data_IF_613463411541
#
_entry.id   IF_613463411541
#
_cell.length_a   1.000
_cell.length_b   1.000
_cell.length_c   1.000
_cell.angle_alpha   90.00
_cell.angle_beta   90.00
_cell.angle_gamma   90.00
#
_symmetry.space_group_name_H-M   'P 1'
#
loop_
_entity.id
_entity.type
_entity.pdbx_description
1 polymer ?
#
# COMPACT_ATOMS: atom_id res chain seq x y z
N UNK A 1 6.21 -5.44 23.22
CA UNK A 1 5.01 -4.14 22.65
C UNK A 1 4.49 -4.65 21.22
N UNK A 2 3.25 -4.87 21.06
CA UNK A 2 2.52 -5.78 19.81
C UNK A 2 1.86 -4.34 18.82
N UNK A 3 3.02 -4.03 18.11
CA UNK A 3 2.70 -2.63 17.35
C UNK A 3 1.72 -3.24 16.48
N UNK A 4 0.23 -2.73 16.66
CA UNK A 4 -0.92 -3.33 15.95
C UNK A 4 -1.15 -2.49 14.75
N UNK A 5 -0.47 -1.37 14.13
CA UNK A 5 -0.21 -0.59 13.34
C UNK A 5 0.44 -1.57 12.32
N UNK A 6 2.12 -1.86 12.44
CA UNK A 6 2.52 -2.67 11.42
C UNK A 6 1.43 -3.91 11.04
N UNK A 7 0.76 -4.35 11.67
CA UNK A 7 0.26 -5.56 10.93
C UNK A 7 -1.03 -4.87 9.99
N UNK A 8 -1.36 -3.70 10.09
CA UNK A 8 -2.52 -2.76 9.62
C UNK A 8 -1.53 -2.56 8.06
N UNK A 9 -0.73 -2.27 8.10
CA UNK A 9 0.76 -1.91 7.35
C UNK A 9 1.15 -2.73 6.53
N UNK A 10 1.45 -4.38 6.82
CA UNK A 10 1.47 -5.25 6.27
C UNK A 10 0.74 -5.32 5.34
N UNK A 11 -0.68 -5.96 6.12
CA UNK A 11 -1.78 -6.18 5.33
C UNK A 11 -2.17 -5.32 4.67
N UNK A 12 -2.22 -4.18 4.49
CA UNK A 12 -2.15 -3.18 3.28
C UNK A 12 -1.59 -3.38 1.87
N UNK A 13 -0.08 -3.90 2.10
CA UNK A 13 0.62 -4.08 1.35
C UNK A 13 0.29 -5.16 0.30
N UNK A 14 0.34 -6.46 1.69
CA UNK A 14 -0.42 -7.71 0.73
C UNK A 14 -1.54 -7.83 -0.16
N UNK A 15 -2.28 -6.85 0.43
CA UNK A 15 -3.70 -6.97 -0.89
C UNK A 15 -3.26 -6.06 -1.68
N UNK A 16 -1.92 -5.05 -1.96
CA UNK A 16 -1.61 -4.27 -3.00
C UNK A 16 -0.65 -5.41 -4.25
N UNK A 17 -0.14 -6.30 -3.51
CA UNK A 17 0.52 -7.19 -3.65
C UNK A 17 -0.47 -7.94 -5.20
N UNK A 18 -1.56 -8.72 -4.17
CA UNK A 18 -2.31 -9.39 -4.62
C UNK A 18 -3.32 -8.83 -5.91
N UNK A 19 -3.10 -7.84 -5.73
CA UNK A 19 -4.58 -6.83 -6.21
C UNK A 19 -3.27 -6.58 -7.68
N UNK A 20 -2.08 -6.65 -7.74
CA UNK A 20 -0.77 -6.41 -9.01
C UNK A 20 -1.25 -7.47 -9.57
N UNK A 21 -1.35 -9.47 -8.86
CA UNK A 21 -1.44 -10.45 -9.29
C UNK A 21 -2.61 -10.56 -9.96
N UNK A 22 -3.37 -10.47 -9.41
CA UNK A 22 -4.52 -10.59 -10.20
C UNK A 22 -4.99 -9.62 -11.23
N UNK A 23 -4.40 -8.14 -11.32
CA UNK A 23 -5.24 -7.36 -12.28
C UNK A 23 -4.18 -6.66 -13.11
N UNK A 24 -2.66 -7.01 -13.29
CA UNK A 24 -1.59 -6.38 -13.69
C UNK A 24 -1.61 -4.44 -13.42
N UNK A 25 -1.97 -4.31 -12.55
CA UNK A 25 -1.76 -3.30 -12.36
C UNK A 25 -2.41 -2.58 -10.68
N UNK A 26 -1.35 -1.19 -10.40
CA UNK A 26 -1.69 -0.84 -8.91
C UNK A 26 -3.21 -0.86 -9.00
N UNK A 27 -3.87 -1.01 -7.51
CA UNK A 27 -4.72 -0.80 -6.94
C UNK A 27 -4.64 1.01 -6.63
N UNK A 28 -5.89 1.51 -6.87
CA UNK A 28 -6.35 3.34 -6.70
C UNK A 28 -6.45 2.82 -4.81
N UNK A 29 -6.06 4.43 -4.19
CA UNK A 29 -6.45 4.58 -2.93
C UNK A 29 -7.91 4.34 -2.46
N UNK A 30 -9.22 4.50 -3.35
CA UNK A 30 -10.26 4.25 -2.98
C UNK A 30 -10.40 2.43 -2.93
N UNK A 31 -9.74 1.94 -3.98
CA UNK A 31 -9.58 0.53 -4.30
C UNK A 31 -9.12 -0.36 -2.85
N UNK A 32 -7.54 0.30 -2.14
CA UNK A 32 -7.76 -0.49 -1.34
C UNK A 32 -8.22 -0.43 -0.17
N UNK A 33 -8.78 0.87 0.35
CA UNK A 33 -9.77 1.40 1.21
C UNK A 33 -11.26 0.28 1.28
N UNK A 34 -12.08 0.32 -0.21
CA UNK A 34 -12.57 -0.84 -0.46
C UNK A 34 -12.31 -2.69 0.61
N UNK A 35 -10.99 -2.78 -0.55
CA UNK A 35 -10.49 -3.98 0.03
C UNK A 35 -10.21 -4.19 1.39
N UNK A 36 -10.03 -3.23 2.22
CA UNK A 36 -9.46 -2.89 4.06
C UNK A 36 -10.29 -2.87 4.52
N UNK A 37 -11.65 -2.62 4.15
CA UNK A 37 -12.76 -1.94 4.62
C UNK A 37 -12.82 -0.37 5.44
N UNK A 38 -11.91 0.30 4.94
CA UNK A 38 -11.54 1.38 4.90
C UNK A 38 -12.00 2.48 4.66
N UNK A 39 -13.52 3.46 5.30
CA UNK A 39 -14.02 4.44 4.42
C UNK A 39 -13.01 5.49 4.60
N UNK A 40 -12.04 5.87 5.94
CA UNK A 40 -11.53 7.18 5.61
C UNK A 40 -9.93 7.20 4.63
N UNK A 41 -10.37 7.39 3.98
CA UNK A 41 -8.95 7.66 2.56
C UNK A 41 -7.80 8.27 3.48
N UNK A 42 -7.76 8.89 4.62
CA UNK A 42 -6.70 9.82 5.00
C UNK A 42 -5.70 8.62 5.93
N UNK A 43 -6.63 7.74 6.71
CA UNK A 43 -5.93 6.48 7.11
C UNK A 43 -5.34 5.56 6.15
N UNK A 44 -5.46 5.68 5.08
CA UNK A 44 -4.89 4.93 3.48
C UNK A 44 -3.65 5.92 3.40
N UNK A 45 -4.00 7.27 3.02
CA UNK A 45 -2.69 7.55 2.93
C UNK A 45 -1.67 7.76 4.01
N UNK A 46 -1.77 7.66 5.26
CA UNK A 46 -1.02 7.85 6.52
C UNK A 46 -0.01 6.18 6.20
N UNK A 47 -0.85 4.70 6.35
CA UNK A 47 -0.31 3.94 6.22
C UNK A 47 0.45 3.36 4.91
N UNK A 48 -0.21 4.28 3.39
CA UNK A 48 0.65 4.83 2.00
C UNK A 48 2.16 5.15 2.72
N UNK A 49 2.19 6.29 3.21
CA UNK A 49 3.77 7.03 3.52
C UNK A 49 4.39 6.16 4.41
N UNK A 50 3.81 5.34 5.39
CA UNK A 50 4.73 4.45 6.31
C UNK A 50 5.22 3.36 5.30
N UNK A 51 4.34 2.61 3.97
CA UNK A 51 5.22 1.89 3.64
C UNK A 51 5.84 2.41 2.59
N UNK A 52 5.76 3.65 2.21
CA UNK A 52 7.17 4.32 1.55
C UNK A 52 8.21 4.43 2.37
N UNK A 53 8.05 5.45 3.42
CA UNK A 53 9.62 5.27 4.97
C UNK A 53 9.89 4.19 4.61
N UNK A 54 9.19 2.90 4.60
CA UNK A 54 9.72 1.48 4.45
C UNK A 54 10.87 1.32 3.66
N UNK A 55 10.37 1.91 2.30
CA UNK A 55 10.90 1.25 0.98
C UNK A 55 10.22 0.50 0.28
N UNK A 56 9.01 -0.04 1.01
CA UNK A 56 8.40 -1.12 0.18
C UNK A 56 7.59 -0.88 -1.14
N UNK A 57 7.00 0.17 -0.95
CA UNK A 57 6.44 1.27 -1.84
C UNK A 57 7.15 2.44 -2.10
N UNK A 58 6.78 2.47 -3.83
CA UNK A 58 6.92 4.05 -4.49
C UNK A 58 5.83 4.49 -4.87
N UNK A 59 5.75 5.90 -4.17
CA UNK A 59 3.95 6.97 -5.00
C UNK A 59 4.57 7.54 -5.81
N UNK A 60 4.21 7.96 -7.08
CA UNK A 60 4.54 8.52 -7.93
C UNK A 60 3.90 10.02 -7.39
N UNK A 61 4.47 11.18 -7.20
CA UNK A 61 4.06 12.49 -6.65
C UNK A 61 2.61 13.13 -7.37
N UNK A 62 3.05 12.90 -8.91
CA UNK A 62 2.38 13.73 -10.12
C UNK A 62 1.14 12.90 -10.58
N UNK A 63 1.10 11.15 -9.92
CA UNK A 63 -0.04 10.23 -10.61
C UNK A 63 -0.65 9.73 -9.38
N UNK A 64 -2.05 10.04 -9.31
CA UNK A 64 -2.90 9.41 -8.29
C UNK A 64 -2.86 7.89 -8.09
N UNK A 65 -2.23 6.99 -9.36
CA UNK A 65 -2.34 5.67 -10.00
C UNK A 65 -1.39 4.91 -9.88
N UNK A 66 -0.35 5.62 -9.98
CA UNK A 66 1.43 5.02 -9.78
C UNK A 66 1.83 4.43 -8.45
N UNK A 67 1.00 3.65 -7.97
CA UNK A 67 1.64 2.99 -6.66
C UNK A 67 2.79 2.19 -7.36
N UNK A 68 3.93 1.84 -7.32
CA UNK A 68 4.75 1.18 -7.58
C UNK A 68 5.35 -0.04 -6.30
N UNK A 69 5.17 -1.58 -6.80
CA UNK A 69 5.92 -1.95 -5.34
C UNK A 69 7.33 -2.05 -5.57
N UNK A 70 8.43 -1.64 -4.62
CA UNK A 70 10.18 -1.96 -5.36
C UNK A 70 10.05 -3.37 -4.44
N UNK A 71 10.55 -4.21 -5.21
CA UNK A 71 10.77 -5.41 -5.33
C UNK A 71 11.90 -5.26 -4.60
N UNK A 72 12.11 -5.15 -3.30
CA UNK A 72 13.86 -5.21 -2.44
C UNK A 72 14.38 -6.52 -3.18
N UNK A 73 15.25 -6.55 -3.49
CA UNK A 73 16.30 -7.56 -3.91
C UNK A 73 17.29 -6.93 -2.92
N UNK A 74 17.17 -7.66 -2.50
CA UNK A 74 18.18 -7.77 -1.35
C UNK A 74 19.20 -8.01 -1.29
N UNK A 75 20.44 -7.41 -2.02
CA UNK A 75 21.97 -7.52 -2.57
C UNK A 75 23.00 -7.57 -1.16
#
# INVERSE_FOLDING_TARGET
>A
MKNKDLEKIIKMYDVIEKYFNIHGYAPSVRNIGAMLGISSTSTVHRRLNKLEELGWISKGKNITRSITLNSITWK
#
